data_IF_752655241713
#
_entry.id   IF_752655241713
#
_cell.length_a   1.000
_cell.length_b   1.000
_cell.length_c   1.000
_cell.angle_alpha   90.00
_cell.angle_beta   90.00
_cell.angle_gamma   90.00
#
_symmetry.space_group_name_H-M   'P 1'
#
loop_
_entity.id
_entity.type
_entity.pdbx_description
1 polymer ?
#
# COMPACT_ATOMS: atom_id res chain seq x y z
N UNK A 1 -0.35 -0.57 -7.52
CA UNK A 1 -0.28 -0.90 -8.62
C UNK A 1 -0.44 -2.45 -8.98
N UNK A 2 -0.55 -2.90 -10.01
CA UNK A 2 -1.21 -3.89 -10.84
C UNK A 2 -0.50 -4.51 -11.76
N UNK A 3 0.03 -5.67 -11.65
CA UNK A 3 0.74 -6.36 -13.10
C UNK A 3 -0.15 -7.68 -13.36
N UNK A 4 -0.73 -7.92 -14.88
CA UNK A 4 -0.87 -9.14 -14.92
C UNK A 4 0.12 -10.42 -15.62
N UNK A 5 -0.69 -11.46 -14.86
CA UNK A 5 0.83 -12.43 -15.38
C UNK A 5 0.00 -13.84 -15.31
N UNK A 6 0.20 -14.91 -15.40
CA UNK A 6 -0.49 -16.05 -15.21
C UNK A 6 0.20 -16.48 -14.34
N UNK A 7 -0.10 -16.29 -13.13
CA UNK A 7 0.58 -16.58 -11.63
C UNK A 7 0.24 -18.20 -11.45
N UNK A 8 -0.51 -19.06 -11.18
CA UNK A 8 -0.23 -20.64 -11.20
C UNK A 8 -0.38 -21.42 -12.37
N UNK A 9 -0.21 -20.90 -13.42
CA UNK A 9 0.45 -21.70 -14.79
C UNK A 9 -0.83 -22.41 -15.26
N UNK A 10 -2.09 -21.84 -15.36
CA UNK A 10 -3.30 -22.73 -15.72
C UNK A 10 -3.70 -21.91 -17.21
N UNK A 11 -3.08 -21.03 -17.50
CA UNK A 11 -3.68 -20.18 -18.66
C UNK A 11 -4.74 -19.33 -18.68
N UNK A 12 -5.06 -19.01 -16.85
CA UNK A 12 -6.24 -17.61 -17.07
C UNK A 12 -5.11 -16.17 -16.80
N UNK A 13 -5.80 -15.31 -17.09
CA UNK A 13 -4.64 -14.02 -16.61
C UNK A 13 -5.17 -13.58 -14.89
N UNK A 14 -4.36 -13.68 -14.11
CA UNK A 14 -4.44 -13.27 -13.06
C UNK A 14 -3.48 -11.99 -12.93
N UNK A 15 -3.76 -11.64 -11.36
CA UNK A 15 -2.60 -9.87 -11.40
C UNK A 15 -1.80 -10.27 -10.24
N UNK A 16 -0.82 -9.27 -10.16
CA UNK A 16 -0.02 -9.47 -8.78
C UNK A 16 -0.37 -7.95 -8.55
N UNK A 17 -0.93 -7.92 -7.22
CA UNK A 17 -1.30 -6.45 -6.57
C UNK A 17 -0.56 -5.91 -5.73
N UNK A 18 0.39 -4.38 -5.85
CA UNK A 18 1.33 -3.98 -4.93
C UNK A 18 0.35 -3.16 -4.08
N UNK A 19 0.16 -2.96 -2.81
CA UNK A 19 -0.56 -1.94 -1.80
C UNK A 19 0.10 -1.15 -1.03
N UNK A 20 -0.13 -1.14 0.33
CA UNK A 20 1.01 -0.29 0.94
C UNK A 20 1.55 -1.00 1.77
N UNK A 21 0.90 -2.21 2.15
CA UNK A 21 2.03 -3.01 2.97
C UNK A 21 1.05 -3.01 4.52
N UNK A 22 1.70 -4.36 5.14
CA UNK A 22 1.27 -4.65 6.34
C UNK A 22 1.90 -3.78 7.70
N UNK A 23 3.20 -3.15 7.10
CA UNK A 23 4.32 -2.48 7.71
C UNK A 23 3.94 -0.92 8.34
N UNK A 24 2.58 -0.55 8.70
CA UNK A 24 1.70 0.21 8.98
C UNK A 24 1.10 0.75 9.72
N UNK A 25 0.78 2.01 10.37
CA UNK A 25 0.05 2.24 11.21
C UNK A 25 -1.57 2.24 10.78
N UNK A 26 -2.08 1.90 9.56
CA UNK A 26 -3.35 1.57 8.97
C UNK A 26 -3.26 0.03 9.26
N UNK A 27 -4.28 -0.33 10.34
CA UNK A 27 -4.39 -1.94 10.10
C UNK A 27 -5.97 -1.75 9.53
N UNK A 28 -6.21 -2.41 8.58
CA UNK A 28 -7.36 -2.91 7.91
C UNK A 28 -7.45 -4.05 7.48
N UNK A 29 -9.07 -5.00 8.10
CA UNK A 29 -9.45 -6.08 7.80
C UNK A 29 -10.90 -5.74 7.04
N UNK A 30 -11.62 -6.84 6.41
CA UNK A 30 -12.66 -6.93 6.41
C UNK A 30 -13.87 -6.63 7.65
N UNK A 31 -13.49 -7.24 8.90
CA UNK A 31 -13.90 -7.26 9.93
C UNK A 31 -14.16 -6.06 10.64
N UNK A 32 -12.29 -4.74 10.64
CA UNK A 32 -11.73 -4.13 10.92
C UNK A 32 -11.59 -2.94 10.30
N UNK A 33 -12.15 -1.97 9.39
CA UNK A 33 -11.72 -1.53 7.73
C UNK A 33 -10.98 -0.16 8.43
N UNK A 34 -10.29 0.29 7.75
CA UNK A 34 -10.23 1.76 7.75
C UNK A 34 -11.22 2.70 6.66
N UNK A 35 -11.08 3.81 7.50
CA UNK A 35 -12.22 5.01 6.91
C UNK A 35 -11.23 5.84 6.52
N UNK A 36 -11.99 6.79 5.40
CA UNK A 36 -11.17 7.62 4.59
C UNK A 36 -12.54 8.99 4.90
N UNK A 37 -12.63 9.96 5.74
CA UNK A 37 -13.60 10.88 5.42
C UNK A 37 -12.94 12.23 4.79
N UNK A 38 -14.17 12.73 3.85
CA UNK A 38 -13.63 13.71 3.11
C UNK A 38 -15.14 14.73 2.97
N UNK A 39 -14.74 15.72 3.52
CA UNK A 39 -15.77 16.77 3.81
C UNK A 39 -15.68 17.89 4.45
N UNK A 40 -16.30 19.01 4.30
CA UNK A 40 -16.04 20.34 4.85
C UNK A 40 -16.56 20.25 6.07
N UNK A 41 -16.07 19.91 7.30
CA UNK A 41 -16.73 19.28 8.63
C UNK A 41 -16.67 20.55 9.61
N UNK A 42 -16.20 21.71 9.12
CA UNK A 42 -16.43 22.88 10.08
C UNK A 42 -17.69 24.48 9.05
N UNK A 43 -17.86 24.01 8.14
CA UNK A 43 -18.63 24.77 7.39
C UNK A 43 -17.77 26.16 6.54
N UNK A 44 -16.57 25.80 6.49
CA UNK A 44 -16.06 27.23 6.18
C UNK A 44 -15.31 26.97 5.01
N UNK A 45 -16.09 25.86 4.16
CA UNK A 45 -15.70 25.97 2.43
C UNK A 45 -14.21 25.69 2.22
N UNK A 46 -13.62 25.30 2.56
CA UNK A 46 -12.25 24.25 3.12
C UNK A 46 -12.90 22.49 3.11
N UNK A 47 -11.99 21.22 2.45
CA UNK A 47 -12.03 19.93 2.09
C UNK A 47 -11.33 19.70 3.04
N UNK A 48 -11.42 18.68 4.28
CA UNK A 48 -10.65 17.95 5.19
C UNK A 48 -10.64 16.61 4.65
N UNK A 49 -9.77 16.22 4.66
CA UNK A 49 -9.38 14.22 4.80
C UNK A 49 -9.11 13.80 6.13
N UNK A 50 -9.87 12.81 6.63
CA UNK A 50 -10.04 12.30 7.90
C UNK A 50 -9.46 10.86 7.51
N UNK A 51 -8.37 10.28 8.03
CA UNK A 51 -8.17 8.60 7.98
C UNK A 51 -8.48 8.45 9.61
N UNK A 52 -9.25 6.99 10.06
CA UNK A 52 -9.97 6.76 10.76
C UNK A 52 -9.89 5.02 10.47
N UNK A 53 -9.70 4.54 11.87
CA UNK A 53 -9.54 3.13 11.95
C UNK A 53 -10.86 2.47 12.92
N UNK A 54 -11.27 1.23 12.74
CA UNK A 54 -11.87 0.84 13.86
C UNK A 54 -11.12 -0.44 14.59
N UNK A 55 -10.96 0.42 15.88
CA UNK A 55 -10.11 -0.58 17.48
C UNK A 55 -10.68 -1.80 17.80
N UNK A 56 -10.39 -2.32 19.05
CA UNK A 56 -10.84 -3.41 19.72
C UNK A 56 -11.94 -3.91 19.82
N UNK A 57 -12.74 -2.38 20.47
CA UNK A 57 -13.81 -1.94 21.27
C UNK A 57 -14.87 -2.13 19.89
N UNK A 58 -14.48 -1.87 18.72
CA UNK A 58 -15.54 -1.79 17.67
C UNK A 58 -15.71 -0.59 17.11
N UNK A 59 -15.28 0.61 17.85
CA UNK A 59 -15.51 1.95 17.72
C UNK A 59 -14.35 2.75 16.72
N UNK A 60 -14.72 3.76 15.93
CA UNK A 60 -13.67 4.00 14.80
C UNK A 60 -13.17 5.55 15.63
N UNK A 61 -12.12 5.36 15.83
CA UNK A 61 -11.11 6.37 16.28
C UNK A 61 -10.44 7.10 14.95
N UNK A 62 -10.21 8.46 15.02
CA UNK A 62 -9.14 9.08 14.08
C UNK A 62 -8.05 8.86 14.10
N UNK A 63 -7.24 8.57 13.15
CA UNK A 63 -5.44 7.96 13.41
C UNK A 63 -5.11 9.85 13.81
N UNK A 64 -5.75 11.23 13.14
CA UNK A 64 -4.85 11.87 13.32
C UNK A 64 -4.86 13.05 14.58
N UNK A 65 -3.87 13.34 15.12
CA UNK A 65 -3.63 13.61 16.60
C UNK A 65 -3.85 15.14 16.44
N UNK A 66 -4.29 15.26 17.57
CA UNK A 66 -5.14 16.63 17.81
C UNK A 66 -4.47 17.82 17.28
N UNK A 67 -3.00 18.07 17.58
CA UNK A 67 -2.75 18.96 17.09
C UNK A 67 -2.38 19.10 15.79
N UNK A 68 -2.34 18.26 14.75
CA UNK A 68 -3.02 18.37 13.12
C UNK A 68 -4.24 18.64 13.23
N UNK A 69 -5.25 18.02 13.82
CA UNK A 69 -6.58 17.97 13.62
C UNK A 69 -7.11 19.45 14.20
N UNK A 70 -6.48 20.08 15.47
CA UNK A 70 -7.04 21.50 15.34
C UNK A 70 -6.60 22.69 14.70
N UNK A 71 -5.52 22.11 13.74
CA UNK A 71 -4.74 23.42 12.77
C UNK A 71 -5.80 23.04 11.22
N UNK A 72 -6.30 21.87 10.84
CA UNK A 72 -6.89 22.42 10.26
C UNK A 72 -8.54 23.01 10.69
N UNK A 73 -9.08 22.30 11.97
CA UNK A 73 -10.53 22.13 12.35
C UNK A 73 -10.18 22.89 13.57
N UNK A 74 -10.52 24.41 13.34
CA UNK A 74 -10.02 25.56 14.61
C UNK A 74 -10.84 24.97 15.96
N UNK A 75 -12.16 24.56 15.31
CA UNK A 75 -13.19 24.11 16.84
C UNK A 75 -12.72 22.95 17.55
N UNK A 76 -11.82 22.16 17.27
CA UNK A 76 -11.28 21.30 17.90
C UNK A 76 -10.21 21.74 19.12
N UNK A 77 -9.54 22.96 18.68
CA UNK A 77 -9.01 23.44 20.05
C UNK A 77 -10.06 24.10 21.47
N UNK A 78 -10.89 24.70 20.43
CA UNK A 78 -12.09 25.28 21.63
C UNK A 78 -13.23 23.74 21.86
N UNK A 79 -13.43 22.71 21.48
CA UNK A 79 -14.40 21.39 21.72
C UNK A 79 -13.25 20.85 23.27
N UNK A 80 -12.41 20.64 22.98
CA UNK A 80 -10.80 19.58 23.37
C UNK A 80 -9.93 20.32 24.14
N UNK A 81 -9.51 21.17 25.32
CA UNK A 81 -8.75 21.96 25.77
C UNK A 81 -7.56 20.79 26.02
N UNK A 82 -7.69 19.44 27.12
CA UNK A 82 -6.72 18.41 26.90
C UNK A 82 -6.57 17.39 26.02
N UNK A 83 -5.31 16.78 25.47
CA UNK A 83 -5.11 16.10 24.80
C UNK A 83 -5.47 14.71 25.47
N UNK A 84 -5.89 14.64 26.77
CA UNK A 84 -6.85 13.33 27.30
C UNK A 84 -7.97 13.32 26.83
N UNK A 85 -8.72 14.43 26.22
CA UNK A 85 -10.30 14.60 26.30
C UNK A 85 -10.55 14.20 24.72
N UNK A 86 -9.39 14.48 24.12
CA UNK A 86 -9.59 14.22 22.44
C UNK A 86 -8.73 12.60 22.20
N UNK A 87 -8.62 12.39 23.18
CA UNK A 87 -7.65 10.66 22.89
C UNK A 87 -8.57 9.63 22.88
N UNK A 88 -9.55 9.78 23.90
CA UNK A 88 -10.85 8.92 23.83
C UNK A 88 -11.82 9.33 22.82
N UNK A 89 -11.75 10.38 21.90
CA UNK A 89 -12.98 10.43 21.04
C UNK A 89 -13.35 9.58 19.83
N UNK A 90 -14.49 9.18 19.59
CA UNK A 90 -14.61 8.56 18.27
C UNK A 90 -14.91 9.73 17.27
N UNK A 91 -14.87 8.80 15.65
CA UNK A 91 -15.03 9.99 14.68
C UNK A 91 -16.65 10.70 14.72
N UNK A 92 -17.18 9.98 15.42
CA UNK A 92 -18.69 10.61 15.63
C UNK A 92 -19.03 11.51 17.00
N UNK A 93 -18.45 11.21 18.05
CA UNK A 93 -18.29 12.08 18.73
C UNK A 93 -17.27 13.75 18.71
N UNK A 94 -16.37 13.63 18.10
CA UNK A 94 -15.63 14.80 17.29
C UNK A 94 -16.92 15.57 16.03
N UNK A 95 -17.73 15.28 15.22
CA UNK A 95 -18.37 15.03 13.95
C UNK A 95 -20.28 14.91 14.53
N UNK A 96 -20.79 15.70 14.78
CA UNK A 96 -22.38 15.83 14.77
C UNK A 96 -22.47 15.21 13.16
N UNK A 97 -24.21 14.58 13.18
CA UNK A 97 -24.75 14.24 12.21
C UNK A 97 -24.40 15.29 11.00
N UNK A 98 -24.91 16.51 11.65
CA UNK A 98 -25.28 17.38 10.76
C UNK A 98 -24.03 18.19 9.96
N UNK A 99 -22.61 17.94 10.80
CA UNK A 99 -20.94 18.39 10.14
C UNK A 99 -20.95 16.73 8.91
N UNK A 100 -21.02 15.85 9.23
CA UNK A 100 -20.78 14.47 8.57
C UNK A 100 -21.40 14.34 6.85
N UNK A 101 -22.52 15.42 7.26
CA UNK A 101 -23.82 15.53 6.10
C UNK A 101 -22.96 16.00 4.97
N UNK A 102 -23.31 15.25 4.02
CA UNK A 102 -22.52 15.62 2.40
C UNK A 102 -21.29 15.65 2.47
N UNK A 103 -20.59 15.08 3.26
CA UNK A 103 -19.11 13.49 3.31
C UNK A 103 -19.04 13.14 2.63
N UNK A 104 -17.84 12.34 2.15
CA UNK A 104 -18.07 11.51 1.48
C UNK A 104 -17.08 10.02 2.03
N UNK A 105 -17.70 9.76 2.83
CA UNK A 105 -16.98 8.27 3.15
C UNK A 105 -16.06 7.18 2.18
N UNK A 106 -14.95 6.95 2.43
CA UNK A 106 -14.44 5.21 1.81
C UNK A 106 -13.45 4.52 2.65
N UNK A 107 -14.29 3.21 2.07
CA UNK A 107 -13.47 2.05 3.14
C UNK A 107 -12.29 1.50 2.68
N UNK A 108 -11.27 1.16 3.36
CA UNK A 108 -10.34 0.17 3.08
C UNK A 108 -10.29 -1.12 3.81
N UNK A 109 -10.53 -2.05 2.88
CA UNK A 109 -10.91 -3.53 4.11
C UNK A 109 -9.40 -4.25 4.02
N UNK A 110 -8.28 -4.03 3.12
CA UNK A 110 -7.02 -4.14 3.24
C UNK A 110 -5.45 -3.38 2.51
N UNK A 111 -4.97 -3.23 3.39
CA UNK A 111 -3.69 -2.96 2.77
C UNK A 111 -2.36 -3.39 2.00
N UNK A 112 -2.67 -4.91 2.09
CA UNK A 112 -1.90 -6.24 2.12
C UNK A 112 -1.34 -6.34 -0.11
N UNK A 113 -0.41 -6.24 0.18
CA UNK A 113 0.13 -6.52 -1.13
C UNK A 113 -0.35 -8.05 -1.76
N UNK A 114 -0.88 -8.41 -2.73
CA UNK A 114 -1.50 -9.61 -3.25
C UNK A 114 -1.59 -10.26 -4.07
N UNK A 115 -1.26 -11.63 -4.54
CA UNK A 115 -1.72 -11.77 -5.67
C UNK A 115 -3.42 -11.90 -6.08
N UNK A 116 -4.14 -11.69 -7.10
CA UNK A 116 -5.16 -11.64 -7.54
C UNK A 116 -5.48 -13.17 -8.30
N UNK A 117 -6.17 -14.32 -7.82
CA UNK A 117 -6.37 -14.97 -8.68
C UNK A 117 -7.78 -15.36 -9.33
N UNK A 118 -7.32 -15.52 -10.60
CA UNK A 118 -8.77 -16.34 -11.90
C UNK A 118 -9.24 -17.87 -11.39
N UNK A 119 -10.28 -18.11 -11.61
CA UNK A 119 -10.60 -19.40 -11.33
C UNK A 119 -11.18 -20.19 -13.04
N UNK A 120 -10.49 -18.91 -13.90
CA UNK A 120 -11.05 -19.52 -15.29
C UNK A 120 -12.39 -19.15 -15.65
N UNK A 121 -13.40 -18.90 -14.54
CA UNK A 121 -14.77 -18.35 -14.59
C UNK A 121 -15.12 -17.04 -14.33
N UNK A 122 -14.32 -16.42 -14.14
CA UNK A 122 -15.03 -14.75 -13.82
C UNK A 122 -14.56 -14.02 -12.03
N UNK A 123 -14.34 -15.16 -11.60
CA UNK A 123 -14.38 -14.83 -10.04
C UNK A 123 -12.83 -14.87 -9.48
N UNK A 124 -12.34 -13.90 -8.98
CA UNK A 124 -11.09 -13.52 -8.44
C UNK A 124 -11.03 -13.60 -6.53
N UNK A 125 -9.80 -14.60 -6.40
CA UNK A 125 -9.30 -14.78 -5.47
C UNK A 125 -8.36 -14.14 -4.50
N UNK A 126 -7.97 -13.32 -3.36
CA UNK A 126 -7.02 -12.68 -2.91
C UNK A 126 -6.04 -13.80 -2.05
N UNK A 127 -5.01 -13.64 -2.52
CA UNK A 127 -3.72 -14.50 -1.72
C UNK A 127 -2.94 -13.90 -1.34
N UNK A 128 -2.81 -13.24 -0.12
CA UNK A 128 -1.11 -12.39 0.68
C UNK A 128 0.17 -13.17 -0.24
N UNK A 129 0.74 -12.06 -0.61
CA UNK A 129 1.93 -12.13 -1.20
C UNK A 129 3.05 -12.37 0.41
N UNK A 130 4.12 -12.79 0.11
CA UNK A 130 4.91 -13.21 1.10
C UNK A 130 5.33 -11.78 1.93
N UNK A 131 5.46 -12.21 3.38
CA UNK A 131 5.55 -11.34 4.42
C UNK A 131 6.28 -10.20 4.14
N UNK A 132 7.39 -10.48 3.59
CA UNK A 132 8.96 -9.55 2.93
C UNK A 132 8.23 -8.84 2.08
N UNK A 133 7.26 -8.60 1.21
CA UNK A 133 6.54 -7.80 0.00
C UNK A 133 5.29 -6.86 0.78
N UNK A 134 5.55 -7.35 2.30
CA UNK A 134 4.14 -6.46 3.35
C UNK A 134 5.26 -5.02 4.04
N UNK A 135 6.42 -5.33 3.99
CA UNK A 135 7.30 -4.23 5.13
C UNK A 135 6.71 -2.63 4.57
N UNK A 136 6.77 -2.60 3.13
CA UNK A 136 6.42 -1.27 2.28
C UNK A 136 6.40 -1.77 1.23
N UNK A 137 5.31 0.01 0.74
CA UNK A 137 4.27 0.42 -0.12
C UNK A 137 5.08 -0.28 -1.52
N UNK A 138 4.80 -1.23 -2.09
CA UNK A 138 4.69 -2.06 -3.75
C UNK A 138 4.49 -1.03 -4.88
N UNK A 139 5.11 -0.28 -5.51
CA UNK A 139 4.98 0.96 -6.42
C UNK A 139 5.25 0.17 -7.59
N UNK A 140 6.37 -0.92 -7.95
CA UNK A 140 6.73 -0.72 -9.21
C UNK A 140 7.12 -2.72 -9.08
N UNK A 141 6.12 -3.60 -10.17
CA UNK A 141 6.13 -4.90 -10.04
C UNK A 141 6.64 -5.72 -11.68
N UNK A 142 7.64 -6.50 -11.81
CA UNK A 142 7.45 -6.94 -13.25
C UNK A 142 7.52 -8.36 -13.07
N UNK A 143 7.06 -9.16 -14.02
CA UNK A 143 6.91 -10.01 -14.23
C UNK A 143 7.78 -10.99 -15.22
N UNK A 144 7.90 -12.01 -14.95
CA UNK A 144 9.23 -12.90 -16.32
C UNK A 144 9.87 -13.40 -15.42
N UNK A 145 10.74 -14.43 -16.99
CA UNK A 145 12.03 -15.56 -16.14
C UNK A 145 12.79 -14.96 -15.99
N UNK A 146 13.53 -14.38 -14.91
CA UNK A 146 14.67 -13.29 -14.87
C UNK A 146 15.97 -14.12 -14.52
N UNK A 147 15.64 -15.69 -13.66
CA UNK A 147 16.96 -17.40 -13.38
C UNK A 147 17.24 -17.78 -15.08
N UNK A 148 15.98 -17.39 -15.70
CA UNK A 148 16.22 -18.68 -16.84
C UNK A 148 15.77 -19.77 -16.29
N UNK A 149 14.93 -20.24 -15.69
CA UNK A 149 14.42 -21.90 -15.33
C UNK A 149 13.63 -22.33 -16.07
N UNK A 150 13.11 -21.22 -16.76
CA UNK A 150 11.68 -21.34 -17.61
C UNK A 150 10.20 -20.96 -17.02
N UNK A 151 10.40 -20.51 -15.43
CA UNK A 151 9.27 -20.43 -14.61
C UNK A 151 9.19 -18.89 -14.48
N UNK A 152 8.10 -18.44 -13.92
CA UNK A 152 7.55 -16.75 -13.61
C UNK A 152 8.17 -16.61 -12.06
N UNK A 153 9.15 -15.74 -12.48
CA UNK A 153 9.62 -14.75 -11.56
C UNK A 153 8.74 -13.35 -11.26
N UNK A 154 9.33 -12.64 -9.94
CA UNK A 154 8.55 -11.52 -9.88
C UNK A 154 9.57 -10.69 -9.09
N UNK A 155 9.41 -9.76 -9.92
CA UNK A 155 10.41 -8.55 -9.42
C UNK A 155 9.15 -7.33 -8.23
N UNK A 156 9.76 -7.04 -7.22
CA UNK A 156 9.07 -5.98 -6.71
C UNK A 156 10.03 -4.94 -6.07
N UNK A 157 9.45 -3.59 -6.11
CA UNK A 157 10.22 -2.89 -5.50
C UNK A 157 9.42 -1.20 -5.02
N UNK A 158 9.80 -0.37 -4.41
CA UNK A 158 8.43 0.92 -3.70
C UNK A 158 9.35 1.34 -2.96
N UNK A 159 8.74 1.69 -2.03
CA UNK A 159 8.80 2.48 -0.90
C UNK A 159 8.45 3.70 -0.93
N UNK A 160 7.79 4.24 0.37
CA UNK A 160 7.00 6.05 0.15
C UNK A 160 7.79 7.01 1.61
N UNK A 161 8.31 8.09 1.18
CA UNK A 161 9.12 8.96 1.76
C UNK A 161 8.07 10.29 2.48
N UNK A 162 7.03 10.74 1.65
CA UNK A 162 6.32 11.86 1.52
C UNK A 162 5.06 11.68 2.27
N UNK A 163 5.34 10.82 3.54
CA UNK A 163 4.06 10.77 4.49
C UNK A 163 4.32 11.64 5.64
N UNK A 164 3.69 11.87 6.09
CA UNK A 164 3.31 12.69 7.31
C UNK A 164 4.47 11.99 8.80
N UNK A 165 5.64 13.77 8.95
CA UNK A 165 6.69 13.14 9.94
C UNK A 165 5.93 12.01 11.18
N UNK A 166 5.00 12.07 11.49
CA UNK A 166 4.18 11.42 12.77
C UNK A 166 4.16 10.14 12.17
N UNK A 167 4.31 9.84 11.10
CA UNK A 167 3.90 8.37 10.48
C UNK A 167 5.22 7.39 10.27
N UNK A 168 6.53 8.32 10.04
CA UNK A 168 7.59 8.09 9.68
C UNK A 168 7.61 7.69 8.07
N UNK A 169 9.07 7.37 7.40
CA UNK A 169 8.99 6.72 6.13
C UNK A 169 9.34 5.61 5.90
N UNK A 170 8.20 4.77 4.75
CA UNK A 170 8.29 3.57 4.47
C UNK A 170 9.61 3.46 3.61
N UNK A 171 10.37 2.84 3.90
CA UNK A 171 11.95 3.02 3.28
C UNK A 171 12.55 1.31 3.49
N UNK A 172 11.46 0.27 3.93
CA UNK A 172 11.96 -0.89 4.40
C UNK A 172 12.16 -2.23 3.19
N UNK A 173 11.70 -1.28 1.81
CA UNK A 173 11.72 -2.14 0.41
C UNK A 173 13.16 -1.98 0.39
N UNK A 174 14.02 -2.91 -0.26
CA UNK A 174 15.62 -2.84 -0.95
C UNK A 174 15.36 -3.76 -2.51
N UNK A 175 14.48 -3.75 -2.94
CA UNK A 175 14.35 -4.43 -3.90
C UNK A 175 14.29 -6.19 -3.22
N UNK A 176 13.29 -7.02 -3.62
CA UNK A 176 13.04 -8.47 -3.59
C UNK A 176 12.47 -9.40 -4.92
N UNK A 177 12.69 -10.53 -5.39
CA UNK A 177 12.66 -11.06 -6.11
C UNK A 177 11.52 -12.36 -5.23
N UNK A 178 10.91 -12.98 -6.26
CA UNK A 178 10.02 -13.99 -6.03
C UNK A 178 10.09 -15.09 -7.33
N UNK A 179 11.41 -15.89 -6.52
CA UNK A 179 11.87 -17.14 -7.71
C UNK A 179 10.55 -17.72 -7.78
N UNK A 180 10.01 -17.95 -9.31
CA UNK A 180 8.69 -19.16 -9.48
C UNK A 180 9.57 -20.63 -8.99
N UNK A 181 8.57 -21.21 -8.45
CA UNK A 181 8.55 -22.54 -8.29
C UNK A 181 7.85 -23.28 -9.25
N UNK A 182 6.87 -22.95 -9.97
CA UNK A 182 5.53 -23.37 -10.84
C UNK A 182 4.54 -23.68 -9.35
N UNK A 183 3.62 -23.89 -10.24
CA UNK A 183 1.46 -23.31 -9.78
C UNK A 183 1.85 -22.74 -8.59
N UNK A 184 2.04 -21.15 -8.93
CA UNK A 184 1.62 -20.30 -8.11
C UNK A 184 2.67 -20.14 -6.75
N UNK A 185 3.60 -21.18 -6.79
CA UNK A 185 4.22 -21.44 -5.84
C UNK A 185 5.56 -20.11 -5.56
N UNK A 186 5.97 -19.52 -5.08
CA UNK A 186 7.61 -18.90 -5.23
C UNK A 186 8.40 -18.84 -3.53
N UNK A 187 9.83 -18.90 -4.21
CA UNK A 187 10.86 -18.51 -2.95
C UNK A 187 11.18 -17.68 -2.81
N UNK A 188 10.61 -16.81 -1.84
CA UNK A 188 11.53 -15.22 -1.61
C UNK A 188 13.26 -15.34 -1.51
N UNK A 189 13.66 -14.63 -2.62
CA UNK A 189 15.44 -14.21 -2.83
C UNK A 189 15.74 -12.84 -2.38
N UNK A 190 15.99 -12.41 -1.19
CA UNK A 190 16.46 -10.80 -0.69
C UNK A 190 17.58 -10.37 -1.33
N UNK A 191 17.78 -9.33 -1.68
CA UNK A 191 18.48 -8.37 -2.67
C UNK A 191 19.68 -8.38 -2.57
N UNK A 192 20.71 -9.48 -1.31
CA UNK A 192 21.77 -9.74 -1.28
C UNK A 192 21.72 -11.28 -1.96
N UNK A 193 21.23 -11.59 -2.38
CA UNK A 193 20.97 -13.55 -3.00
C UNK A 193 20.62 -12.71 -4.52
N UNK A 194 20.30 -11.97 -4.75
CA UNK A 194 19.69 -11.53 -6.18
C UNK A 194 20.44 -10.86 -7.10
N UNK A 195 21.16 -9.90 -6.14
CA UNK A 195 21.91 -8.65 -6.80
C UNK A 195 21.05 -7.29 -7.15
N UNK A 196 19.31 -7.96 -7.11
CA UNK A 196 18.61 -6.85 -7.25
C UNK A 196 18.48 -5.73 -6.34
N UNK A 197 19.34 -4.70 -5.92
CA UNK A 197 19.19 -4.11 -5.11
C UNK A 197 19.10 -2.50 -5.15
N UNK A 198 17.85 -1.79 -4.56
CA UNK A 198 17.64 -0.73 -5.14
C UNK A 198 17.18 -0.18 -3.76
N UNK A 199 17.63 1.50 -3.76
CA UNK A 199 17.31 2.00 -2.50
C UNK A 199 16.83 3.48 -2.89
N UNK A 200 15.99 4.12 -2.27
CA UNK A 200 15.01 5.01 -2.39
C UNK A 200 13.47 4.78 -3.30
N UNK A 201 12.79 5.70 -3.22
CA UNK A 201 11.58 5.45 -3.87
C UNK A 201 11.24 5.06 -5.51
N UNK A 202 11.02 3.97 -5.31
CA UNK A 202 11.05 3.59 -6.72
C UNK A 202 9.31 3.92 -7.37
N UNK A 203 9.14 4.26 -8.50
CA UNK A 203 7.77 4.74 -8.47
C UNK A 203 7.17 3.78 -10.03
N UNK A 204 8.06 2.52 -10.64
CA UNK A 204 7.41 1.95 -11.85
C UNK A 204 8.70 1.16 -12.15
N UNK A 205 8.38 -0.14 -13.04
CA UNK A 205 9.77 -0.57 -13.63
C UNK A 205 8.72 -0.53 -14.80
N UNK A 206 9.94 -0.82 -15.96
CA UNK A 206 9.75 -1.55 -17.04
C UNK A 206 10.99 -2.45 -17.70
N UNK A 207 10.38 -3.19 -18.45
CA UNK A 207 11.14 -4.62 -19.02
C UNK A 207 11.93 -3.98 -20.52
N UNK A 208 12.62 -3.53 -20.92
CA UNK A 208 13.53 -3.40 -21.74
C UNK A 208 14.25 -4.86 -22.26
N UNK A 209 13.62 -5.19 -23.52
CA UNK A 209 14.57 -6.24 -24.64
C UNK A 209 15.62 -5.39 -25.52
N UNK A 210 16.93 -5.95 -25.16
CA UNK A 210 17.86 -5.54 -25.99
C UNK A 210 19.12 -6.48 -26.18
N UNK A 211 19.18 -6.92 -27.76
CA UNK A 211 19.45 -8.15 -28.05
C UNK A 211 18.98 -9.30 -27.58
N UNK A 212 20.12 -10.19 -27.00
CA UNK A 212 20.31 -11.38 -25.71
C UNK A 212 19.80 -11.30 -24.40
N UNK A 213 19.79 -9.37 -23.96
CA UNK A 213 19.58 -9.55 -23.05
C UNK A 213 17.83 -8.83 -22.37
N UNK A 214 17.63 -9.29 -21.28
CA UNK A 214 16.61 -8.50 -20.51
C UNK A 214 16.96 -7.44 -19.64
N UNK A 215 16.83 -5.95 -19.90
CA UNK A 215 16.89 -5.24 -18.85
C UNK A 215 15.88 -4.87 -18.34
N UNK A 216 15.58 -4.59 -16.78
CA UNK A 216 14.85 -3.60 -15.82
C UNK A 216 15.06 -2.46 -15.22
N UNK A 217 14.33 -1.86 -15.72
CA UNK A 217 14.38 -0.08 -15.53
C UNK A 217 13.99 0.54 -14.52
N UNK A 218 14.23 0.81 -13.62
CA UNK A 218 13.44 1.27 -12.65
C UNK A 218 13.38 3.00 -12.78
N UNK A 219 12.18 3.76 -12.52
CA UNK A 219 12.07 4.84 -12.25
C UNK A 219 11.70 5.50 -10.90
N UNK A 220 12.51 6.21 -10.82
CA UNK A 220 12.64 6.20 -8.76
C UNK A 220 12.42 7.92 -8.89
N UNK A 221 11.60 8.47 -7.50
CA UNK A 221 11.45 9.75 -7.20
C UNK A 221 12.33 10.77 -7.22
N UNK A 222 13.06 11.47 -7.50
CA UNK A 222 13.66 12.48 -7.17
C UNK A 222 15.47 11.87 -6.80
N UNK A 223 15.20 10.78 -7.71
CA UNK A 223 16.88 10.20 -8.07
C UNK A 223 16.65 9.23 -9.55
N UNK A 224 18.19 9.43 -9.83
CA UNK A 224 18.44 8.54 -11.44
C UNK A 224 17.43 7.28 -11.43
N UNK A 225 17.47 6.87 -12.79
CA UNK A 225 16.63 5.67 -13.34
C UNK A 225 18.03 4.60 -12.56
N UNK A 226 17.49 3.77 -12.11
CA UNK A 226 18.22 2.46 -12.13
C UNK A 226 18.37 1.28 -13.08
N UNK A 227 19.04 0.49 -13.69
CA UNK A 227 19.01 -0.42 -14.61
C UNK A 227 19.49 -1.71 -14.47
N UNK A 228 18.88 -3.17 -13.97
CA UNK A 228 19.70 -4.44 -13.59
C UNK A 228 19.24 -5.17 -15.33
N UNK A 229 20.28 -5.62 -15.50
CA UNK A 229 20.73 -6.51 -16.54
C UNK A 229 20.42 -7.82 -16.19
N UNK A 230 19.82 -8.72 -17.13
CA UNK A 230 19.18 -10.16 -16.67
C UNK A 230 19.75 -11.05 -17.95
#
# INVERSE_FOLDING_TARGET
CIKPADIDGDGDMDFVLGNFGLNSKIQATAEKPAYLHVGDFDKNGAVEQIISCVTEDGNTYPMVLKGEMQRALPMIKKKFIKYKDYANQTFDDLFSQEQRDGSIERQITTTQSSFLINDGKGNFSLQALPYQAQFSPIKGIQAGDFNKDGKLDILLAGNFFDSLPEWGRFDANYGLLLEGQGKGKFAVKLSKQTGFKTLGQVRNMALVKGGKSTYVVLAKNDDKAQVFKF
#
